data_IF_716433039624
#
_entry.id   IF_716433039624
#
_cell.length_a   1.000
_cell.length_b   1.000
_cell.length_c   1.000
_cell.angle_alpha   90.00
_cell.angle_beta   90.00
_cell.angle_gamma   90.00
#
_symmetry.space_group_name_H-M   'P 1'
#
loop_
_entity.id
_entity.type
_entity.pdbx_description
1 polymer ?
#
# COMPACT_ATOMS: atom_id res chain seq x y z
N UNK A 1 -5.34 -32.69 -8.62
CA UNK A 1 -4.88 -31.54 -9.60
C UNK A 1 -5.24 -30.21 -8.39
N UNK A 2 -4.58 -29.01 -8.81
CA UNK A 2 -4.30 -27.80 -7.95
C UNK A 2 -5.19 -27.39 -7.88
N UNK A 3 -6.39 -26.74 -7.16
CA UNK A 3 -7.58 -25.68 -7.26
C UNK A 3 -7.21 -24.77 -6.72
N UNK A 4 -8.02 -23.61 -6.70
CA UNK A 4 -7.67 -22.41 -5.94
C UNK A 4 -8.81 -22.83 -4.51
N UNK A 5 -9.20 -23.57 -4.31
CA UNK A 5 -9.55 -24.00 -2.87
C UNK A 5 -8.60 -24.76 -2.18
N UNK A 6 -7.73 -25.53 -2.32
CA UNK A 6 -6.22 -26.19 -2.48
C UNK A 6 -5.47 -24.71 -2.11
N UNK A 7 -5.65 -24.08 -2.82
CA UNK A 7 -4.39 -22.51 -2.31
C UNK A 7 -5.03 -21.54 -1.96
N UNK A 8 -6.26 -21.41 -1.59
CA UNK A 8 -6.93 -21.14 -0.10
C UNK A 8 -6.45 -21.62 1.14
N UNK A 9 -6.98 -23.10 1.23
CA UNK A 9 -6.20 -23.65 2.54
C UNK A 9 -4.68 -23.65 2.76
N UNK A 10 -4.18 -24.18 1.97
CA UNK A 10 -2.62 -23.41 2.28
C UNK A 10 -2.13 -21.93 2.82
N UNK A 11 -2.86 -21.04 1.62
CA UNK A 11 -2.46 -19.77 2.39
C UNK A 11 -3.08 -19.28 3.85
N UNK A 12 -4.05 -20.48 3.87
CA UNK A 12 -4.85 -19.92 6.03
C UNK A 12 -3.86 -21.24 6.90
N UNK A 13 -3.07 -21.84 6.42
CA UNK A 13 -2.23 -22.53 6.84
C UNK A 13 -0.69 -22.22 7.45
N UNK A 14 -0.35 -21.78 6.03
CA UNK A 14 0.95 -20.82 6.27
C UNK A 14 0.63 -19.51 7.26
N UNK A 15 -0.43 -19.19 7.25
CA UNK A 15 -0.31 -17.25 7.89
C UNK A 15 -0.87 -17.99 9.31
N UNK A 16 -1.40 -19.05 9.27
CA UNK A 16 -1.64 -20.13 11.08
C UNK A 16 0.22 -20.52 11.07
N UNK A 17 0.43 -20.81 10.62
CA UNK A 17 2.61 -21.26 10.64
C UNK A 17 3.33 -19.93 11.52
N UNK A 18 3.27 -18.94 10.05
CA UNK A 18 3.91 -17.41 10.77
C UNK A 18 2.94 -16.89 11.70
N UNK A 19 2.28 -16.82 12.27
CA UNK A 19 1.55 -16.13 13.39
C UNK A 19 1.83 -17.35 14.12
N UNK A 20 2.12 -18.14 14.60
CA UNK A 20 2.33 -19.09 15.84
C UNK A 20 4.14 -18.98 16.07
N UNK A 21 4.54 -18.83 14.58
CA UNK A 21 6.15 -18.78 14.78
C UNK A 21 6.58 -17.15 15.37
N UNK A 22 5.25 -16.51 15.36
CA UNK A 22 5.72 -14.68 15.37
C UNK A 22 5.30 -14.75 17.08
N UNK A 23 4.63 -15.36 17.32
CA UNK A 23 4.31 -15.27 18.57
C UNK A 23 5.75 -16.45 19.82
N UNK A 24 5.89 -17.19 18.98
CA UNK A 24 7.26 -17.89 19.52
C UNK A 24 8.28 -16.89 19.48
N UNK A 25 8.86 -16.47 18.37
CA UNK A 25 9.81 -15.37 18.30
C UNK A 25 9.67 -13.85 19.36
N UNK A 26 8.71 -13.63 19.03
CA UNK A 26 8.09 -12.49 20.03
C UNK A 26 8.59 -12.74 21.26
N UNK A 27 8.34 -14.16 22.19
CA UNK A 27 8.81 -14.74 23.32
C UNK A 27 10.35 -15.09 23.74
N UNK A 28 10.73 -15.32 22.61
CA UNK A 28 12.15 -16.29 22.80
C UNK A 28 13.30 -15.34 22.14
N UNK A 29 12.86 -14.26 21.39
CA UNK A 29 14.22 -13.76 20.67
C UNK A 29 14.33 -12.06 21.14
N UNK A 30 15.77 -11.74 20.48
CA UNK A 30 15.81 -10.03 20.95
C UNK A 30 15.05 -9.39 19.87
N UNK A 31 14.91 -9.84 18.48
CA UNK A 31 14.26 -8.93 17.48
C UNK A 31 12.67 -9.81 17.75
N UNK A 32 11.80 -8.88 17.50
CA UNK A 32 10.80 -8.99 17.50
C UNK A 32 9.96 -9.51 16.15
N UNK A 33 9.07 -10.33 15.64
CA UNK A 33 8.24 -10.18 15.04
C UNK A 33 7.49 -9.09 14.94
N UNK A 34 6.20 -8.99 16.03
CA UNK A 34 5.47 -8.40 15.95
C UNK A 34 5.97 -6.59 15.41
N UNK A 35 4.94 -6.36 14.47
CA UNK A 35 5.23 -4.62 13.91
C UNK A 35 5.13 -3.97 15.24
N UNK A 36 5.70 -2.55 15.47
CA UNK A 36 5.65 -1.85 16.35
C UNK A 36 4.44 -0.96 16.18
N UNK A 37 4.43 -0.55 14.68
CA UNK A 37 2.75 -0.02 14.71
C UNK A 37 1.45 -0.74 15.47
N UNK A 38 1.67 -2.29 15.46
CA UNK A 38 0.42 -2.93 15.75
C UNK A 38 0.14 -3.13 17.59
N UNK A 39 1.83 -2.45 18.24
CA UNK A 39 1.19 -1.83 19.32
C UNK A 39 0.67 -1.02 19.67
N UNK A 40 1.13 0.08 18.98
CA UNK A 40 0.53 1.04 19.02
C UNK A 40 -1.42 1.85 17.88
N UNK A 41 -1.54 0.61 17.30
CA UNK A 41 -2.93 0.36 17.26
C UNK A 41 -3.86 0.05 18.33
N UNK A 42 -3.54 -0.97 18.91
CA UNK A 42 -3.51 -2.20 20.22
C UNK A 42 -4.09 -1.28 21.66
N UNK A 43 -2.84 -0.52 21.81
CA UNK A 43 -2.73 0.39 22.66
C UNK A 43 -4.02 1.69 22.49
N UNK A 44 -3.90 2.41 21.25
CA UNK A 44 -4.80 3.77 20.40
C UNK A 44 -6.72 2.54 20.62
N UNK A 45 -6.81 1.24 20.45
CA UNK A 45 -8.00 0.45 20.45
C UNK A 45 -8.71 0.15 22.53
N UNK A 46 -7.52 0.11 22.61
CA UNK A 46 -7.54 0.03 24.22
C UNK A 46 -8.42 1.50 25.09
N UNK A 47 -7.95 2.42 24.57
CA UNK A 47 -8.63 3.93 24.84
C UNK A 47 -9.82 3.96 24.49
N UNK A 48 -10.09 3.65 23.06
CA UNK A 48 -11.69 3.72 22.75
C UNK A 48 -12.58 2.79 22.80
N UNK A 49 -12.00 1.65 23.65
CA UNK A 49 -12.53 0.57 24.27
C UNK A 49 -12.97 0.70 25.51
N UNK A 50 -12.24 2.08 26.60
CA UNK A 50 -12.73 2.31 27.65
C UNK A 50 -13.70 3.96 27.47
N UNK A 51 -13.78 4.79 25.76
CA UNK A 51 -14.41 5.53 25.66
C UNK A 51 -14.17 6.89 25.74
N UNK A 52 -12.23 6.44 25.39
CA UNK A 52 -11.66 7.49 25.74
C UNK A 52 -10.85 7.77 23.88
N UNK A 53 -10.04 8.81 23.22
CA UNK A 53 -9.59 9.17 22.51
C UNK A 53 -8.45 8.21 21.87
N UNK A 54 -8.36 7.71 20.66
CA UNK A 54 -7.22 6.57 20.47
C UNK A 54 -5.86 7.96 20.61
N UNK A 55 -6.15 9.27 20.38
CA UNK A 55 -4.76 9.72 20.12
C UNK A 55 -4.13 9.84 21.35
N UNK A 56 -4.71 9.75 23.10
CA UNK A 56 -4.27 9.39 24.12
C UNK A 56 -2.88 8.60 24.07
N UNK A 57 -3.00 7.51 23.01
CA UNK A 57 -1.53 6.85 22.51
C UNK A 57 -0.86 7.54 22.09
N UNK A 58 0.49 8.02 22.15
CA UNK A 58 1.54 8.82 21.78
C UNK A 58 1.57 8.13 20.43
N UNK A 59 2.09 8.93 19.34
CA UNK A 59 2.62 7.80 18.07
C UNK A 59 1.44 7.16 17.32
N UNK A 60 0.51 7.75 18.06
CA UNK A 60 -0.86 7.24 16.88
C UNK A 60 -1.32 8.22 15.94
N UNK A 61 -0.95 7.92 14.73
CA UNK A 61 -1.10 8.68 13.37
C UNK A 61 -1.69 8.08 12.65
N UNK A 62 -3.13 7.03 13.01
CA UNK A 62 -3.79 6.69 11.84
C UNK A 62 -5.47 7.01 12.12
N UNK A 63 -6.52 6.87 11.56
CA UNK A 63 -7.94 7.11 11.76
C UNK A 63 -8.18 6.43 12.81
N UNK A 64 -9.04 6.76 13.27
CA UNK A 64 -10.20 6.21 14.68
C UNK A 64 -10.47 5.22 14.42
N UNK A 65 -10.67 5.01 12.80
CA UNK A 65 -11.54 3.56 12.10
C UNK A 65 -10.89 2.61 12.79
N UNK A 66 -9.26 2.50 12.73
CA UNK A 66 -8.44 1.63 12.74
C UNK A 66 -8.58 1.33 14.39
N UNK A 67 -8.29 2.04 15.23
CA UNK A 67 -8.06 1.98 16.58
C UNK A 67 -10.03 1.13 16.83
N UNK A 68 -10.83 1.38 16.59
CA UNK A 68 -12.37 0.93 16.88
C UNK A 68 -12.02 -0.10 16.43
N UNK A 69 -11.85 -0.59 14.95
CA UNK A 69 -12.09 -1.79 14.29
C UNK A 69 -11.09 -3.13 15.05
N UNK A 70 -10.11 -2.58 16.21
CA UNK A 70 -8.92 -3.35 17.20
C UNK A 70 -9.94 -3.12 18.71
N UNK A 71 -10.83 -3.20 18.76
CA UNK A 71 -11.50 -2.74 20.41
C UNK A 71 -11.34 -4.10 20.60
N UNK A 72 -11.85 -5.36 19.98
CA UNK A 72 -12.03 -6.65 20.67
C UNK A 72 -10.82 -7.08 21.00
N UNK A 73 -9.72 -6.37 20.64
CA UNK A 73 -8.38 -6.53 21.14
C UNK A 73 -8.15 -6.89 22.77
N UNK A 74 -9.01 -5.86 23.42
CA UNK A 74 -9.30 -5.68 24.59
C UNK A 74 -10.56 -6.60 25.50
N UNK A 75 -11.35 -7.60 24.85
CA UNK A 75 -12.07 -8.43 25.55
C UNK A 75 -11.61 -9.47 26.15
N UNK A 76 -10.37 -9.96 26.35
CA UNK A 76 -9.67 -10.68 27.39
C UNK A 76 -8.22 -11.75 26.74
N UNK A 77 -7.71 -12.38 27.41
CA UNK A 77 -6.18 -12.23 27.21
C UNK A 77 -6.38 -13.49 25.40
N UNK A 78 -7.33 -14.56 25.50
CA UNK A 78 -7.37 -14.75 24.20
C UNK A 78 -7.43 -13.56 23.00
N UNK A 79 -8.29 -13.25 22.94
CA UNK A 79 -8.66 -11.98 21.89
C UNK A 79 -7.42 -10.64 21.71
N UNK A 80 -6.33 -10.98 22.22
CA UNK A 80 -5.22 -9.76 22.27
C UNK A 80 -4.45 -9.91 20.90
N UNK A 81 -4.51 -11.03 20.25
CA UNK A 81 -3.93 -10.62 18.42
C UNK A 81 -5.08 -11.07 17.82
N UNK A 82 -6.17 -10.34 18.07
CA UNK A 82 -7.69 -10.40 17.23
C UNK A 82 -7.27 -9.07 15.79
N UNK A 83 -6.27 -8.06 16.09
CA UNK A 83 -5.96 -7.35 15.32
C UNK A 83 -5.27 -8.10 13.89
N UNK A 84 -4.11 -9.08 14.03
CA UNK A 84 -3.49 -9.95 13.27
C UNK A 84 -4.35 -10.96 12.87
N UNK A 85 -4.86 -11.68 13.47
CA UNK A 85 -6.22 -12.13 12.85
C UNK A 85 -6.83 -11.77 11.43
N UNK A 86 -7.45 -10.61 12.12
CA UNK A 86 -8.37 -9.60 11.18
C UNK A 86 -7.75 -9.18 9.52
N UNK A 87 -6.65 -8.87 10.04
CA UNK A 87 -5.53 -8.79 8.68
C UNK A 87 -5.30 -9.62 8.24
N UNK A 88 -5.04 -10.99 8.51
CA UNK A 88 -4.54 -12.45 7.97
C UNK A 88 -6.13 -12.26 7.21
N UNK A 89 -6.92 -11.66 7.57
CA UNK A 89 -8.52 -12.50 6.98
C UNK A 89 -8.70 -11.27 5.47
N UNK A 90 -7.95 -10.41 6.12
CA UNK A 90 -8.06 -9.09 4.81
C UNK A 90 -7.04 -9.51 3.77
N UNK A 91 -5.96 -10.03 4.15
CA UNK A 91 -5.02 -10.70 2.74
C UNK A 91 -5.95 -11.65 2.10
N UNK A 92 -7.09 -12.72 2.70
CA UNK A 92 -7.41 -13.93 2.22
C UNK A 92 -8.46 -13.09 1.05
N UNK A 93 -9.33 -12.27 1.99
CA UNK A 93 -10.29 -11.74 0.71
C UNK A 93 -9.57 -10.97 -0.30
N UNK A 94 -8.65 -10.13 -0.16
CA UNK A 94 -7.87 -9.73 -1.15
C UNK A 94 -7.82 -10.55 -2.63
N UNK A 95 -6.99 -11.59 -2.22
CA UNK A 95 -5.97 -12.92 -2.78
C UNK A 95 -7.76 -13.10 -3.53
N UNK A 96 -8.52 -13.50 -2.67
CA UNK A 96 -9.85 -13.93 -3.47
C UNK A 96 -10.83 -12.91 -4.61
N UNK A 97 -10.69 -11.23 -4.17
CA UNK A 97 -10.62 -10.60 -5.12
C UNK A 97 -9.72 -10.25 -6.31
N UNK A 98 -8.45 -10.55 -5.85
CA UNK A 98 -7.68 -10.65 -7.41
C UNK A 98 -8.28 -12.17 -7.77
N UNK A 99 -8.20 -13.24 -7.26
CA UNK A 99 -8.80 -14.20 -8.03
C UNK A 99 -9.53 -13.93 -9.59
N UNK A 100 -11.04 -13.22 -8.54
CA UNK A 100 -12.14 -12.99 -9.54
C UNK A 100 -12.34 -11.97 -10.52
N UNK A 101 -11.19 -11.36 -10.36
CA UNK A 101 -10.72 -10.02 -11.27
C UNK A 101 -10.01 -10.90 -12.36
N UNK A 102 -9.15 -11.59 -12.18
CA UNK A 102 -8.24 -12.24 -12.98
C UNK A 102 -9.09 -13.49 -13.78
N UNK A 103 -9.90 -13.79 -13.49
CA UNK A 103 -10.76 -14.62 -14.04
C UNK A 103 -11.90 -13.99 -15.26
N UNK A 104 -12.24 -12.45 -15.51
CA UNK A 104 -12.85 -12.30 -16.20
C UNK A 104 -11.70 -11.85 -17.62
N UNK A 105 -10.48 -12.34 -17.88
CA UNK A 105 -10.17 -12.73 -18.89
C UNK A 105 -9.88 -14.12 -19.04
N UNK A 106 -11.21 -13.90 -20.37
CA UNK A 106 -11.51 -15.35 -20.71
C UNK A 106 -10.19 -15.76 -21.67
N UNK A 107 -9.21 -15.08 -21.64
CA UNK A 107 -7.77 -15.76 -22.78
C UNK A 107 -6.74 -15.94 -21.97
N UNK A 108 -7.24 -16.24 -20.33
CA UNK A 108 -6.17 -17.30 -19.27
C UNK A 108 -6.45 -18.37 -19.43
N UNK A 109 -5.71 -19.08 -19.11
CA UNK A 109 -5.27 -20.76 -19.02
C UNK A 109 -5.87 -20.42 -17.90
N UNK A 110 -6.32 -22.05 -17.56
CA UNK A 110 -6.70 -22.41 -15.92
C UNK A 110 -5.19 -22.53 -14.67
N UNK A 111 -4.37 -22.61 -15.62
CA UNK A 111 -3.12 -23.02 -14.63
C UNK A 111 -2.12 -21.56 -15.02
N UNK A 112 -2.37 -20.81 -15.94
CA UNK A 112 -1.96 -19.21 -15.13
C UNK A 112 -2.80 -18.47 -14.38
N UNK A 113 -3.81 -18.85 -14.44
CA UNK A 113 -4.75 -18.02 -13.44
C UNK A 113 -4.78 -18.52 -12.10
N UNK A 114 -4.36 -19.77 -12.05
CA UNK A 114 -4.45 -20.71 -10.78
C UNK A 114 -2.70 -20.00 -10.34
N UNK A 115 -1.98 -19.97 -10.90
CA UNK A 115 -0.23 -19.41 -10.83
C UNK A 115 -0.34 -17.83 -10.37
N UNK A 116 -0.84 -16.85 -11.23
CA UNK A 116 -1.76 -15.86 -11.07
C UNK A 116 -1.97 -15.51 -9.12
N UNK A 117 -3.08 -16.34 -9.13
CA UNK A 117 -3.67 -16.02 -8.07
C UNK A 117 -3.03 -16.44 -6.77
N UNK A 118 -2.01 -17.52 -6.73
CA UNK A 118 -0.87 -18.10 -6.09
C UNK A 118 -0.14 -16.58 -5.71
N UNK A 119 0.32 -16.02 -6.46
CA UNK A 119 1.37 -14.57 -6.29
C UNK A 119 0.94 -14.12 -4.97
N UNK A 120 -0.56 -13.81 -4.61
CA UNK A 120 -0.40 -13.24 -3.29
C UNK A 120 -0.76 -13.69 -2.68
N UNK A 121 -1.70 -15.17 -3.14
CA UNK A 121 -2.04 -15.67 -1.38
C UNK A 121 -1.03 -16.46 -0.40
N UNK A 122 -0.27 -16.90 -1.36
CA UNK A 122 1.19 -17.77 -1.15
C UNK A 122 2.38 -16.77 -1.13
N UNK A 123 2.38 -15.39 -1.51
CA UNK A 123 3.84 -14.82 -1.13
C UNK A 123 3.71 -14.39 0.50
N UNK A 124 5.42 -14.63 0.89
CA UNK A 124 5.77 -14.92 2.23
C UNK A 124 5.83 -13.47 2.63
N UNK A 125 6.03 -12.31 1.48
CA UNK A 125 6.05 -10.96 2.13
C UNK A 125 4.48 -10.48 2.31
N UNK A 126 3.44 -10.50 2.05
CA UNK A 126 2.06 -10.52 2.43
C UNK A 126 2.08 -11.47 3.30
N UNK A 127 2.19 -12.20 3.37
CA UNK A 127 2.25 -13.15 4.98
C UNK A 127 2.39 -12.73 6.03
N UNK A 128 3.42 -12.53 5.51
CA UNK A 128 4.87 -11.78 6.80
C UNK A 128 4.19 -10.30 7.08
N UNK A 129 3.79 -9.57 6.81
CA UNK A 129 3.78 -8.20 7.15
C UNK A 129 2.23 -8.63 7.85
N UNK A 130 0.99 -9.11 7.27
CA UNK A 130 -0.36 -9.02 8.00
C UNK A 130 -0.25 -10.07 9.14
N UNK A 131 0.91 -10.61 9.18
CA UNK A 131 0.82 -12.04 10.83
C UNK A 131 1.62 -11.19 11.77
N UNK A 132 2.59 -10.33 11.04
CA UNK A 132 3.12 -9.65 12.47
C UNK A 132 2.50 -8.32 12.50
N UNK A 133 1.14 -7.79 12.44
CA UNK A 133 0.14 -6.77 12.54
C UNK A 133 -0.11 -5.82 12.08
N UNK A 134 0.35 -6.01 10.38
CA UNK A 134 0.52 -4.43 9.59
C UNK A 134 -1.15 -4.37 9.27
N UNK A 135 -1.56 -2.70 9.43
CA UNK A 135 -3.10 -2.90 8.92
C UNK A 135 -3.07 -2.83 7.39
N UNK A 136 -2.26 -2.45 6.68
CA UNK A 136 -2.47 -2.76 5.00
C UNK A 136 -2.95 -3.53 4.60
N UNK A 137 -3.37 -4.56 5.15
CA UNK A 137 -4.53 -5.52 4.50
C UNK A 137 -5.99 -5.10 4.10
N UNK A 138 -6.19 -4.48 5.40
CA UNK A 138 -7.68 -4.20 5.07
C UNK A 138 -7.23 -3.15 4.32
N UNK A 139 -6.78 -2.18 3.93
CA UNK A 139 -6.50 -1.29 2.78
C UNK A 139 -6.73 -1.96 1.35
N UNK A 140 -5.89 -2.77 1.16
CA UNK A 140 -5.80 -3.78 0.13
C UNK A 140 -7.59 -4.19 -0.27
N UNK A 141 -8.05 -4.67 0.81
CA UNK A 141 -9.51 -4.83 0.48
C UNK A 141 -10.52 -3.64 0.10
N UNK A 142 -10.05 -2.98 0.65
CA UNK A 142 -11.10 -1.39 0.17
C UNK A 142 -10.77 -0.75 -1.14
N UNK A 143 -9.28 -1.32 -1.43
CA UNK A 143 -8.85 -0.41 -2.47
C UNK A 143 -9.41 -1.85 -3.80
N UNK A 144 -9.63 -3.44 -3.50
CA UNK A 144 -10.03 -3.74 -4.79
C UNK A 144 -11.31 -4.46 -4.54
N UNK A 145 -12.02 -3.97 -3.33
CA UNK A 145 -13.73 -4.11 -3.22
C UNK A 145 -13.86 -3.05 -4.56
N UNK A 146 -13.15 -1.87 -4.12
CA UNK A 146 -13.71 -0.67 -5.08
C UNK A 146 -13.49 -0.79 -6.71
N UNK A 147 -12.25 -1.38 -7.13
CA UNK A 147 -12.12 -2.08 -8.18
C UNK A 147 -13.01 -3.12 -8.66
N UNK A 148 -13.33 -3.96 -7.56
CA UNK A 148 -14.26 -5.06 -8.29
C UNK A 148 -15.37 -4.74 -8.53
N UNK A 149 -15.88 -4.04 -7.73
CA UNK A 149 -17.28 -3.22 -8.62
C UNK A 149 -17.51 -2.69 -9.61
N UNK A 150 -16.39 -1.87 -10.14
CA UNK A 150 -15.84 -0.95 -10.93
C UNK A 150 -16.36 -1.61 -12.31
N UNK A 151 -14.99 -2.73 -12.03
CA UNK A 151 -14.77 -3.50 -13.25
C UNK A 151 -15.66 -4.80 -13.44
N UNK A 152 -16.31 -5.65 -12.16
CA UNK A 152 -17.19 -6.88 -12.49
C UNK A 152 -18.71 -6.16 -12.51
N UNK A 153 -18.90 -5.34 -11.80
CA UNK A 153 -20.71 -4.84 -12.01
C UNK A 153 -20.48 -3.42 -12.57
N UNK A 154 -19.94 -2.69 -13.09
CA UNK A 154 -20.09 -1.56 -13.36
C UNK A 154 -20.50 -0.64 -12.64
N UNK A 155 -20.57 -0.95 -11.06
CA UNK A 155 -20.92 -0.41 -10.23
C UNK A 155 -20.24 0.93 -9.43
N UNK A 156 -20.31 2.30 -10.62
CA UNK A 156 -19.58 3.37 -10.22
C UNK A 156 -19.89 4.08 -8.82
N UNK A 157 -21.14 3.83 -8.36
CA UNK A 157 -21.26 4.27 -6.84
C UNK A 157 -20.91 3.80 -5.84
N UNK A 158 -21.03 2.37 -5.49
CA UNK A 158 -19.88 1.12 -4.43
C UNK A 158 -18.52 1.02 -4.94
N UNK A 159 -18.06 1.56 -6.39
CA UNK A 159 -16.60 1.52 -6.61
C UNK A 159 -16.08 2.99 -5.94
N UNK A 160 -16.96 3.94 -5.95
CA UNK A 160 -16.71 5.37 -5.23
C UNK A 160 -16.76 5.72 -3.87
N UNK A 161 -17.38 5.20 -3.27
CA UNK A 161 -17.92 4.40 -2.01
C UNK A 161 -16.40 3.64 -1.39
N UNK A 162 -15.76 2.86 -1.72
CA UNK A 162 -14.80 1.58 -1.44
C UNK A 162 -13.38 3.12 -1.36
N UNK A 163 -13.64 3.77 -2.55
CA UNK A 163 -11.92 4.51 -2.92
C UNK A 163 -11.97 5.35 -1.86
N UNK A 164 -13.68 6.38 -1.56
CA UNK A 164 -13.51 6.93 -0.65
C UNK A 164 -13.04 6.52 0.80
N UNK A 165 -13.54 5.99 1.23
CA UNK A 165 -13.19 4.69 2.49
C UNK A 165 -12.04 4.85 2.44
N UNK A 166 -11.19 4.18 1.29
CA UNK A 166 -9.64 3.71 1.11
C UNK A 166 -8.88 5.30 1.63
N UNK A 167 -9.27 6.26 1.00
CA UNK A 167 -8.64 7.85 0.99
C UNK A 167 -8.92 7.77 2.12
N UNK A 168 -9.79 7.55 3.06
CA UNK A 168 -10.46 8.16 4.43
C UNK A 168 -9.30 7.22 5.66
N UNK A 169 -9.20 5.74 5.39
CA UNK A 169 -8.33 5.00 6.05
C UNK A 169 -6.97 5.12 5.67
N UNK A 170 -6.26 5.40 4.68
CA UNK A 170 -4.71 6.30 4.03
C UNK A 170 -5.41 7.13 3.06
N UNK A 171 -4.42 8.37 3.05
CA UNK A 171 -4.32 9.19 2.28
C UNK A 171 -4.25 8.58 0.76
N UNK A 172 -3.14 8.16 0.19
CA UNK A 172 -1.99 7.31 -0.84
C UNK A 172 -3.25 6.92 -1.91
N UNK A 173 -4.39 6.10 -1.09
CA UNK A 173 -5.30 5.81 -2.64
C UNK A 173 -5.60 6.76 -3.62
N UNK A 174 -5.59 8.02 -3.04
CA UNK A 174 -6.26 9.39 -3.82
C UNK A 174 -5.47 9.26 -5.34
N UNK A 175 -4.48 9.01 -5.47
CA UNK A 175 -3.53 8.98 -6.76
C UNK A 175 -4.57 8.06 -7.69
N UNK A 176 -5.37 7.42 -7.38
CA UNK A 176 -6.27 6.01 -8.51
C UNK A 176 -6.99 6.96 -8.86
N UNK A 177 -7.68 7.87 -7.97
CA UNK A 177 -9.09 8.77 -8.82
C UNK A 177 -9.12 10.06 -10.29
N UNK A 178 -7.02 9.99 -10.55
CA UNK A 178 -6.81 10.11 -11.76
C UNK A 178 -6.85 9.09 -12.86
N UNK A 179 -6.85 7.72 -12.95
CA UNK A 179 -6.17 6.69 -13.19
C UNK A 179 -8.23 6.27 -13.83
N UNK A 180 -8.72 6.33 -12.57
CA UNK A 180 -10.06 5.64 -12.92
C UNK A 180 -11.25 6.52 -13.40
N UNK A 181 -10.97 7.82 -13.20
CA UNK A 181 -11.47 8.87 -13.96
C UNK A 181 -11.14 9.09 -15.67
N UNK A 182 -9.79 8.71 -15.46
CA UNK A 182 -9.30 8.59 -17.28
C UNK A 182 -10.21 6.93 -17.89
N UNK A 183 -10.08 6.23 -17.04
CA UNK A 183 -11.12 5.04 -17.34
C UNK A 183 -12.28 5.21 -17.93
N UNK A 184 -13.18 5.33 -16.93
CA UNK A 184 -14.08 5.98 -17.29
C UNK A 184 -14.59 7.08 -18.52
N UNK A 185 -13.67 7.56 -18.91
CA UNK A 185 -13.82 8.13 -20.72
C UNK A 185 -14.52 7.34 -21.60
N UNK A 186 -13.80 5.87 -21.62
CA UNK A 186 -13.81 5.16 -22.53
C UNK A 186 -15.57 4.86 -23.08
N UNK A 187 -16.49 5.22 -21.75
CA UNK A 187 -17.71 4.43 -21.75
C UNK A 187 -18.61 5.42 -21.68
N UNK A 188 -17.82 6.37 -21.79
CA UNK A 188 -18.86 7.95 -21.88
C UNK A 188 -18.58 9.25 -22.68
N UNK A 189 -19.96 9.87 -22.98
CA UNK A 189 -19.70 10.92 -23.89
C UNK A 189 -19.43 12.23 -23.05
N UNK A 190 -18.45 13.11 -23.80
CA UNK A 190 -18.14 14.31 -22.98
C UNK A 190 -19.09 15.40 -23.25
N UNK A 191 -19.59 15.71 -21.77
CA UNK A 191 -20.22 17.65 -21.68
C UNK A 191 -19.53 18.24 -22.98
N UNK A 192 -18.70 18.73 -23.05
CA UNK A 192 -17.86 19.50 -24.29
C UNK A 192 -17.20 18.53 -24.58
N UNK A 193 -16.50 18.42 -25.86
CA UNK A 193 -15.66 17.83 -26.67
C UNK A 193 -14.47 18.74 -27.03
N UNK A 194 -13.57 18.46 -25.86
CA UNK A 194 -11.88 19.39 -25.88
C UNK A 194 -10.92 17.93 -25.46
N UNK A 195 -9.93 17.32 -26.05
CA UNK A 195 -9.53 16.30 -24.93
C UNK A 195 -9.18 16.27 -23.38
N UNK A 196 -9.00 17.79 -22.85
CA UNK A 196 -8.86 17.47 -21.41
C UNK A 196 -10.17 17.63 -20.91
N UNK A 197 -11.11 18.48 -21.68
CA UNK A 197 -12.69 18.73 -21.00
C UNK A 197 -13.30 17.02 -21.30
N UNK A 198 -12.73 16.05 -22.03
CA UNK A 198 -13.26 14.59 -21.64
C UNK A 198 -13.50 13.99 -20.43
N UNK A 199 -12.76 14.89 -19.37
CA UNK A 199 -12.83 13.75 -18.17
C UNK A 199 -14.31 15.00 -17.60
N UNK A 200 -14.40 15.60 -17.92
CA UNK A 200 -16.01 16.42 -17.56
C UNK A 200 -17.34 15.64 -18.17
N UNK A 201 -17.57 14.44 -17.86
CA UNK A 201 -18.75 13.69 -18.17
C UNK A 201 -19.42 13.55 -16.86
N UNK A 202 -21.08 13.15 -16.95
CA UNK A 202 -21.86 12.78 -15.74
C UNK A 202 -21.00 11.24 -14.94
N UNK A 203 -20.45 10.32 -15.68
CA UNK A 203 -19.84 9.77 -15.09
C UNK A 203 -19.10 9.97 -13.99
N UNK A 204 -17.71 10.85 -14.74
CA UNK A 204 -16.71 11.40 -13.76
C UNK A 204 -17.23 11.93 -12.58
N UNK A 205 -18.73 13.21 -12.88
CA UNK A 205 -18.89 13.77 -11.95
C UNK A 205 -18.91 13.56 -10.78
N UNK A 206 -20.43 12.26 -11.16
CA UNK A 206 -21.10 11.10 -10.17
C UNK A 206 -19.82 10.39 -9.09
N UNK A 207 -18.70 9.79 -9.96
CA UNK A 207 -17.89 9.25 -9.51
C UNK A 207 -17.30 10.00 -8.46
N UNK A 208 -16.48 11.26 -8.46
CA UNK A 208 -15.63 12.14 -8.07
C UNK A 208 -16.83 12.60 -6.82
N UNK A 209 -17.84 12.90 -7.26
CA UNK A 209 -18.85 13.62 -5.78
C UNK A 209 -18.92 12.53 -5.13
N UNK A 210 -19.31 11.03 -5.20
CA UNK A 210 -19.41 10.15 -4.00
C UNK A 210 -18.33 10.00 -3.80
N UNK A 211 -17.20 10.31 -4.30
CA UNK A 211 -16.04 9.68 -3.72
C UNK A 211 -15.76 10.78 -2.18
N UNK A 212 -15.68 11.85 -2.91
CA UNK A 212 -15.36 12.85 -2.28
C UNK A 212 -16.79 13.20 -0.47
N UNK A 213 -18.23 12.53 -1.11
CA UNK A 213 -19.19 12.15 -0.04
C UNK A 213 -19.07 11.47 0.80
N UNK A 214 -17.90 10.52 0.30
CA UNK A 214 -17.83 9.19 1.23
C UNK A 214 -16.80 9.72 2.22
N UNK A 215 -15.47 10.72 1.79
CA UNK A 215 -14.70 10.92 2.55
C UNK A 215 -14.89 12.03 3.20
N UNK A 216 -15.74 12.76 3.25
CA UNK A 216 -16.47 14.05 4.22
C UNK A 216 -17.08 13.29 5.05
N UNK A 217 -17.56 12.25 4.68
CA UNK A 217 -19.15 11.26 5.38
C UNK A 217 -17.76 10.99 6.68
N UNK A 218 -17.38 10.17 6.41
CA UNK A 218 -16.20 9.41 7.40
C UNK A 218 -15.26 10.41 8.21
N UNK A 219 -14.51 11.82 7.29
CA UNK A 219 -14.16 12.59 8.17
C UNK A 219 -14.83 13.17 9.07
N UNK A 220 -15.98 13.43 8.95
CA UNK A 220 -17.00 14.32 9.39
C UNK A 220 -17.48 13.70 10.75
N UNK A 221 -18.24 12.23 10.81
CA UNK A 221 -18.31 11.79 12.03
C UNK A 221 -16.87 11.11 12.84
N UNK A 222 -15.65 11.14 12.04
CA UNK A 222 -14.55 10.90 13.66
C UNK A 222 -14.09 12.32 14.01
N UNK A 223 -14.27 13.31 13.05
CA UNK A 223 -14.40 14.77 13.75
C UNK A 223 -15.29 15.18 14.52
N UNK A 224 -16.55 14.87 14.11
CA UNK A 224 -17.42 15.12 15.47
C UNK A 224 -16.91 13.87 16.86
N UNK A 225 -16.44 13.01 16.82
CA UNK A 225 -16.18 12.20 17.89
C UNK A 225 -15.00 12.69 18.53
N UNK A 226 -14.10 13.35 18.06
CA UNK A 226 -12.62 13.46 18.16
C UNK A 226 -11.59 14.72 18.24
N UNK A 227 -12.77 15.84 17.36
CA UNK A 227 -12.32 17.17 17.45
C UNK A 227 -11.35 17.39 16.63
N UNK A 228 -10.53 18.13 17.07
CA UNK A 228 -9.01 19.07 16.39
C UNK A 228 -7.94 17.68 16.40
N UNK A 229 -7.84 16.73 17.30
CA UNK A 229 -6.72 15.83 17.14
C UNK A 229 -6.96 14.61 16.41
N UNK A 230 -8.18 14.23 15.93
CA UNK A 230 -8.06 13.78 14.62
C UNK A 230 -7.46 14.24 13.67
N UNK A 231 -7.73 15.94 12.92
CA UNK A 231 -7.07 16.14 12.11
C UNK A 231 -5.46 16.34 12.09
N UNK A 232 -5.39 16.78 13.31
CA UNK A 232 -3.34 16.66 13.79
C UNK A 232 -2.63 15.64 13.76
N UNK A 233 -3.47 14.71 14.15
CA UNK A 233 -2.85 13.11 14.25
C UNK A 233 -2.70 12.31 12.99
N UNK A 234 -4.10 12.23 12.54
CA UNK A 234 -4.54 11.25 10.76
C UNK A 234 -4.09 12.58 9.62
N UNK A 235 -4.30 13.67 9.74
CA UNK A 235 -3.65 14.16 8.45
C UNK A 235 -2.47 15.48 8.74
N UNK A 236 -2.34 16.23 9.50
CA UNK A 236 -1.89 17.23 9.08
C UNK A 236 -0.05 16.59 9.57
N UNK A 237 0.06 15.93 10.52
CA UNK A 237 1.63 15.32 11.10
C UNK A 237 1.98 14.74 9.99
N UNK A 238 1.36 14.49 8.72
CA UNK A 238 2.01 13.85 7.42
C UNK A 238 2.58 14.52 6.39
N UNK A 239 2.20 15.91 6.78
CA UNK A 239 2.90 17.37 5.90
C UNK A 239 4.41 17.43 6.92
N UNK A 240 3.99 17.30 8.31
CA UNK A 240 5.45 17.76 8.90
C UNK A 240 6.35 16.56 9.10
N UNK A 241 6.06 15.77 9.17
CA UNK A 241 6.68 14.18 9.13
C UNK A 241 8.14 13.95 8.23
N UNK A 242 9.26 13.94 9.46
CA UNK A 242 10.30 13.62 9.25
C UNK A 242 10.57 11.95 9.48
N UNK A 243 11.08 11.71 8.63
CA UNK A 243 11.13 9.65 9.01
C UNK A 243 12.36 9.70 8.64
N UNK A 244 13.59 9.90 9.58
CA UNK A 244 14.70 9.20 9.16
C UNK A 244 15.21 8.01 9.45
N UNK A 245 14.67 7.01 10.38
CA UNK A 245 14.72 5.73 10.31
C UNK A 245 14.36 5.03 9.78
N UNK A 246 15.23 3.37 9.34
CA UNK A 246 13.79 2.51 8.38
C UNK A 246 13.41 2.91 7.10
N UNK A 247 14.32 4.11 6.36
CA UNK A 247 13.68 4.67 5.08
C UNK A 247 14.34 4.19 3.71
N UNK A 248 13.96 3.65 2.70
CA UNK A 248 15.15 2.98 1.73
C UNK A 248 14.82 4.11 0.67
N UNK A 249 14.48 5.17 0.83
CA UNK A 249 14.23 6.47 -0.21
C UNK A 249 15.42 7.24 0.06
N UNK A 250 15.80 7.48 -1.62
CA UNK A 250 17.16 7.90 -1.48
C UNK A 250 17.39 9.38 -0.71
N UNK A 251 15.84 10.01 -0.06
CA UNK A 251 16.12 11.09 1.05
C UNK A 251 16.07 10.92 1.99
N UNK A 252 16.73 9.70 2.88
CA UNK A 252 16.78 9.16 3.92
C UNK A 252 18.10 10.09 4.56
N UNK A 253 19.01 10.09 4.09
CA UNK A 253 20.49 10.65 4.61
C UNK A 253 19.86 12.14 5.11
N UNK A 254 19.63 12.87 3.57
CA UNK A 254 19.18 14.39 3.84
C UNK A 254 17.96 14.56 5.36
N UNK A 255 16.80 13.67 5.74
CA UNK A 255 15.90 13.61 6.19
C UNK A 255 16.89 13.37 8.18
N UNK A 256 17.54 12.79 8.31
CA UNK A 256 18.48 12.14 8.95
C UNK A 256 19.44 13.16 9.61
N UNK A 257 20.05 13.80 8.53
CA UNK A 257 21.02 15.34 8.96
C UNK A 257 19.92 16.37 10.06
N UNK A 258 19.46 16.69 8.82
CA UNK A 258 17.72 17.95 9.07
C UNK A 258 17.11 17.36 10.44
N UNK A 259 16.71 16.22 10.95
CA UNK A 259 16.05 16.10 11.96
C UNK A 259 17.66 16.15 13.59
N UNK A 260 18.91 15.80 13.08
CA UNK A 260 19.54 16.75 13.72
C UNK A 260 20.04 18.14 14.27
N UNK A 261 19.78 18.71 12.76
CA UNK A 261 19.54 20.31 13.36
C UNK A 261 18.85 20.87 14.39
N UNK A 262 19.59 21.36 14.80
CA UNK A 262 18.81 22.19 16.26
C UNK A 262 18.02 23.57 15.69
N UNK A 263 18.65 24.35 14.57
CA UNK A 263 18.35 25.74 13.97
C UNK A 263 17.38 25.19 13.18
N UNK A 264 16.50 25.88 12.47
CA UNK A 264 15.31 25.76 11.61
C UNK A 264 15.98 26.66 10.89
N UNK A 265 16.90 26.16 9.70
CA UNK A 265 17.67 26.35 7.93
C UNK A 265 16.18 26.94 7.35
N UNK A 266 16.04 28.25 7.30
CA UNK A 266 14.94 28.76 5.96
C UNK A 266 15.43 28.39 4.74
N UNK A 267 16.32 27.42 4.57
CA UNK A 267 16.53 26.71 3.47
C UNK A 267 14.89 25.95 2.78
N UNK A 268 14.68 25.70 1.51
CA UNK A 268 13.51 25.43 0.64
C UNK A 268 13.96 24.05 0.91
N UNK A 269 12.93 23.04 2.00
CA UNK A 269 13.01 21.68 2.06
C UNK A 269 13.57 20.64 0.92
N UNK A 270 14.51 20.38 0.60
CA UNK A 270 14.60 19.63 -0.90
C UNK A 270 13.73 18.51 -0.98
N UNK A 271 13.54 17.81 0.23
CA UNK A 271 12.47 16.75 0.15
C UNK A 271 11.56 17.00 -0.17
N UNK A 272 10.87 18.16 -0.10
CA UNK A 272 9.18 18.62 -0.66
C UNK A 272 9.40 19.03 -2.23
N UNK A 273 10.44 18.98 -2.97
CA UNK A 273 10.94 18.74 -4.60
C UNK A 273 10.67 17.14 -5.10
N UNK A 274 10.35 15.85 -3.90
CA UNK A 274 10.12 14.78 -4.22
C UNK A 274 8.66 14.92 -4.29
N UNK A 275 8.38 15.62 -4.18
CA UNK A 275 6.77 15.04 -4.45
C UNK A 275 6.38 15.90 -5.98
N UNK A 276 7.33 16.85 -6.81
CA UNK A 276 7.12 16.85 -7.83
C UNK A 276 7.45 15.90 -8.87
N UNK A 277 8.90 15.07 -9.00
CA UNK A 277 8.32 14.15 -9.90
C UNK A 277 8.00 13.30 -9.93
N UNK A 278 7.39 12.58 -8.01
CA UNK A 278 6.31 11.86 -7.71
C UNK A 278 4.96 12.11 -8.07
N UNK A 279 4.30 12.91 -7.97
CA UNK A 279 3.15 13.19 -8.44
C UNK A 279 2.82 13.53 -10.00
N UNK A 280 4.02 14.48 -10.65
CA UNK A 280 4.15 14.19 -12.27
C UNK A 280 4.11 13.59 -12.62
N UNK A 281 5.03 12.19 -12.63
CA UNK A 281 5.22 10.45 -12.90
C UNK A 281 3.69 9.90 -12.42
N UNK A 282 3.39 9.12 -11.47
CA UNK A 282 2.58 8.73 -10.93
C UNK A 282 1.32 9.57 -11.14
N UNK A 283 0.65 10.98 -10.81
CA UNK A 283 -0.85 11.49 -10.87
C UNK A 283 -0.89 11.72 -11.84
N UNK A 284 0.00 11.82 -12.69
CA UNK A 284 -0.59 12.20 -14.34
C UNK A 284 -0.26 11.73 -15.46
N UNK A 285 1.19 11.67 -15.64
CA UNK A 285 1.82 10.86 -17.22
C UNK A 285 1.69 9.18 -17.15
N UNK A 286 1.56 8.64 -16.01
CA UNK A 286 0.80 7.32 -16.09
C UNK A 286 -0.05 6.85 -16.52
N UNK A 287 -1.35 7.98 -15.60
CA UNK A 287 -2.54 7.86 -16.03
C UNK A 287 -3.19 8.01 -17.36
N UNK A 288 -2.74 8.92 -17.74
CA UNK A 288 -2.42 9.77 -19.48
C UNK A 288 -2.55 8.17 -20.52
N UNK A 289 -1.37 8.01 -20.26
CA UNK A 289 -0.86 6.79 -21.11
C UNK A 289 -1.66 5.53 -20.76
N UNK A 290 -1.65 4.73 -19.90
CA UNK A 290 -2.45 3.62 -19.29
C UNK A 290 -3.43 3.29 -18.99
N UNK A 291 -4.27 4.47 -18.57
CA UNK A 291 -5.72 4.19 -17.97
C UNK A 291 -6.73 3.54 -18.91
N UNK A 292 -6.74 4.31 -19.86
CA UNK A 292 -7.34 3.52 -20.90
C UNK A 292 -7.29 2.27 -21.29
N UNK A 293 -6.28 1.93 -21.32
CA UNK A 293 -5.70 0.92 -21.95
C UNK A 293 -5.59 -0.26 -21.21
N UNK A 294 -5.33 -0.30 -20.10
CA UNK A 294 -5.75 -1.00 -19.00
C UNK A 294 -5.16 -0.77 -17.59
N UNK A 295 -6.55 -0.71 -17.10
CA UNK A 295 -6.62 -0.13 -15.62
C UNK A 295 -5.89 -0.68 -14.48
N UNK A 296 -5.88 -1.87 -14.32
CA UNK A 296 -5.01 -2.22 -13.33
C UNK A 296 -3.57 -2.40 -13.73
N UNK A 297 -3.14 -2.46 -14.71
CA UNK A 297 -1.56 -2.60 -15.30
C UNK A 297 -1.43 -1.22 -15.21
N UNK A 298 -1.98 0.05 -15.40
CA UNK A 298 -1.79 1.44 -15.02
C UNK A 298 -1.46 1.66 -13.43
N UNK A 299 -2.86 0.93 -12.74
CA UNK A 299 -2.30 1.25 -11.07
C UNK A 299 -1.30 0.24 -10.43
N UNK A 300 -0.89 -0.74 -10.94
CA UNK A 300 0.56 -1.47 -10.88
C UNK A 300 1.56 -0.58 -11.27
N UNK A 301 1.65 0.04 -12.41
CA UNK A 301 2.95 1.08 -12.72
C UNK A 301 3.17 2.51 -11.65
N UNK A 302 1.64 3.35 -11.42
CA UNK A 302 1.57 4.21 -11.04
C UNK A 302 1.97 4.06 -9.36
N UNK A 303 1.19 3.03 -8.92
CA UNK A 303 1.85 2.78 -7.53
C UNK A 303 3.27 2.48 -7.13
N UNK A 304 3.60 1.68 -8.47
CA UNK A 304 4.87 1.47 -7.87
C UNK A 304 6.10 2.34 -8.38
N UNK A 305 5.73 3.54 -9.26
CA UNK A 305 6.20 4.63 -9.07
C UNK A 305 6.00 5.68 -8.02
N UNK A 306 4.84 5.40 -7.48
CA UNK A 306 4.86 6.58 -6.45
C UNK A 306 5.73 5.90 -5.39
N UNK A 307 5.41 4.58 -4.96
CA UNK A 307 6.68 4.17 -3.77
C UNK A 307 8.22 4.48 -4.20
N UNK A 308 8.18 4.13 -5.29
CA UNK A 308 9.86 4.54 -5.40
C UNK A 308 10.40 5.82 -5.82
N UNK A 309 9.60 6.69 -5.95
CA UNK A 309 9.68 8.74 -6.08
C UNK A 309 9.31 9.03 -4.61
N UNK A 310 8.68 8.30 -3.62
CA UNK A 310 8.11 8.65 -2.07
C UNK A 310 9.91 9.46 -1.56
N UNK A 311 9.30 10.53 -0.78
CA UNK A 311 10.61 10.79 0.52
C UNK A 311 10.87 10.04 1.43
N UNK A 312 9.74 8.95 2.10
CA UNK A 312 9.63 7.95 2.58
C UNK A 312 9.22 6.44 2.12
N UNK A 313 9.86 5.73 2.48
CA UNK A 313 9.90 4.41 2.17
C UNK A 313 9.85 3.33 3.07
N UNK A 314 8.54 2.32 3.41
CA UNK A 314 9.19 1.58 4.18
C UNK A 314 8.61 0.14 3.65
N UNK A 315 8.90 -0.98 4.58
CA UNK A 315 8.87 -2.41 3.78
C UNK A 315 6.86 -2.57 3.27
N UNK A 316 6.12 -1.88 4.32
CA UNK A 316 4.99 -2.47 4.43
C UNK A 316 4.19 -1.69 3.10
N UNK A 317 4.73 -1.00 2.36
CA UNK A 317 4.29 0.01 1.05
C UNK A 317 5.17 -0.36 -0.03
N UNK A 318 5.53 -1.74 0.34
CA UNK A 318 5.34 -2.48 -1.24
C UNK A 318 4.13 -3.52 -1.43
N UNK A 319 3.31 -3.70 -0.33
CA UNK A 319 1.96 -4.07 -0.29
C UNK A 319 1.00 -3.56 -1.51
N UNK A 320 1.50 -2.15 -1.99
CA UNK A 320 0.49 -1.23 -2.15
C UNK A 320 0.92 -1.66 -3.75
N UNK A 321 1.54 -1.71 -4.58
CA UNK A 321 1.78 -2.16 -5.50
C UNK A 321 1.50 -3.89 -5.96
N UNK A 322 2.01 -4.65 -4.82
CA UNK A 322 1.99 -6.32 -5.12
C UNK A 322 0.39 -6.82 -5.23
N UNK A 323 -0.87 -5.89 -4.62
CA UNK A 323 -2.00 -6.19 -5.15
C UNK A 323 -2.70 -6.42 -6.22
N UNK A 324 -1.67 -5.58 -7.33
CA UNK A 324 -1.96 -5.44 -8.77
C UNK A 324 -1.03 -6.44 -9.55
N UNK A 325 0.29 -6.91 -8.82
CA UNK A 325 0.99 -7.57 -9.47
C UNK A 325 0.64 -8.83 -10.47
N UNK A 326 -0.63 -9.55 -9.86
CA UNK A 326 -0.88 -10.05 -10.52
C UNK A 326 -1.99 -10.21 -12.27
N UNK A 327 -2.66 -9.29 -11.74
CA UNK A 327 -3.18 -8.76 -12.71
C UNK A 327 -2.12 -7.79 -13.98
N UNK A 328 -1.13 -7.30 -13.74
CA UNK A 328 0.26 -6.48 -14.46
C UNK A 328 0.51 -7.92 -15.51
N UNK A 329 1.27 -8.65 -14.45
CA UNK A 329 1.75 -9.99 -14.55
C UNK A 329 0.81 -11.05 -15.80
N UNK A 330 -0.82 -10.69 -15.78
CA UNK A 330 -1.50 -11.54 -17.03
C UNK A 330 -1.59 -11.15 -18.08
N UNK A 331 -1.11 -9.82 -18.02
CA UNK A 331 -0.50 -8.91 -19.62
C UNK A 331 0.45 -8.48 -20.09
N UNK A 332 1.63 -8.49 -19.17
CA UNK A 332 3.29 -8.44 -18.87
C UNK A 332 3.51 -9.80 -20.30
N UNK A 333 4.49 -9.77 -21.48
CA UNK A 333 5.16 -10.68 -21.63
C UNK A 333 6.60 -11.25 -20.66
N UNK A 334 6.66 -10.33 -19.69
CA UNK A 334 7.95 -10.82 -18.54
C UNK A 334 7.82 -12.04 -18.04
N UNK A 335 6.78 -12.81 -18.01
CA UNK A 335 6.93 -14.67 -17.85
C UNK A 335 6.90 -15.34 -18.97
N UNK A 336 6.85 -14.91 -20.48
CA UNK A 336 6.95 -15.37 -21.36
C UNK A 336 8.31 -15.14 -22.10
N UNK A 337 7.73 -14.20 -23.22
CA UNK A 337 8.54 -13.67 -24.15
C UNK A 337 9.78 -13.11 -23.80
N UNK A 338 9.54 -12.44 -22.36
CA UNK A 338 10.82 -11.91 -21.62
C UNK A 338 11.20 -12.23 -20.47
N UNK A 339 11.23 -13.54 -20.41
CA UNK A 339 11.32 -14.07 -19.32
C UNK A 339 12.40 -13.84 -18.42
N UNK A 340 13.73 -13.61 -18.97
CA UNK A 340 14.65 -13.55 -18.76
C UNK A 340 14.80 -11.88 -17.78
N UNK A 341 14.54 -10.76 -18.68
CA UNK A 341 14.07 -9.61 -17.84
C UNK A 341 13.11 -9.88 -17.17
N UNK A 342 12.79 -10.36 -16.86
CA UNK A 342 11.26 -10.82 -15.79
C UNK A 342 12.28 -11.68 -14.29
N UNK A 343 13.07 -12.07 -14.83
CA UNK A 343 13.83 -12.74 -13.94
C UNK A 343 14.78 -11.57 -13.34
N UNK A 344 15.62 -10.99 -13.99
CA UNK A 344 16.49 -9.51 -13.66
C UNK A 344 15.65 -8.89 -13.00
N UNK A 345 14.53 -8.09 -12.92
CA UNK A 345 13.71 -7.35 -12.72
C UNK A 345 13.38 -7.73 -11.06
N UNK A 346 12.75 -9.00 -11.02
CA UNK A 346 12.74 -9.76 -9.54
C UNK A 346 14.32 -10.10 -8.71
N UNK A 347 15.50 -10.20 -9.46
CA UNK A 347 16.26 -10.63 -8.48
C UNK A 347 17.05 -9.27 -8.31
N UNK A 348 16.38 -8.44 -9.20
CA UNK A 348 17.18 -6.82 -9.18
C UNK A 348 16.25 -5.70 -7.63
N UNK A 349 15.05 -6.52 -7.92
CA UNK A 349 14.52 -5.93 -6.54
C UNK A 349 14.56 -6.80 -5.17
N UNK A 350 14.98 -7.49 -5.46
CA UNK A 350 15.14 -8.47 -4.22
C UNK A 350 16.53 -7.89 -3.61
N UNK A 351 17.59 -8.19 -4.60
CA UNK A 351 18.78 -7.83 -4.13
C UNK A 351 18.96 -6.36 -3.47
N UNK A 352 18.05 -5.09 -4.16
CA UNK A 352 18.40 -4.16 -3.43
C UNK A 352 18.01 -3.79 -2.22
N UNK A 353 16.89 -4.82 -1.81
CA UNK A 353 16.52 -4.59 -0.54
C UNK A 353 17.12 -5.34 0.61
N UNK A 354 17.69 -6.47 0.16
CA UNK A 354 18.76 -7.89 0.67
C UNK A 354 19.99 -6.44 1.10
N UNK A 355 20.31 -5.86 0.13
CA UNK A 355 21.66 -4.99 0.79
C UNK A 355 21.28 -3.70 1.82
N UNK A 356 19.77 -3.19 1.46
CA UNK A 356 19.91 -2.32 2.47
C UNK A 356 19.35 -2.91 3.47
N UNK A 357 18.53 -4.00 3.89
CA UNK A 357 17.73 -4.31 5.03
C UNK A 357 19.31 -5.11 5.76
N UNK A 358 20.79 -5.46 4.69
CA UNK A 358 21.71 -5.89 5.55
C UNK A 358 22.42 -4.79 6.14
N UNK A 359 22.55 -3.48 5.49
CA UNK A 359 23.11 -2.28 6.15
C UNK A 359 22.38 -1.56 7.46
N UNK A 360 21.15 -1.37 7.54
CA UNK A 360 20.20 -1.33 8.09
C UNK A 360 20.54 -2.04 9.70
N UNK A 361 20.65 -3.63 9.30
CA UNK A 361 21.13 -4.79 10.37
C UNK A 361 22.05 -4.05 10.91
N UNK A 362 23.14 -4.28 10.78
CA UNK A 362 24.56 -3.37 10.98
C UNK A 362 23.83 -2.47 11.96
N UNK A 363 23.79 -1.21 11.73
CA UNK A 363 23.43 -0.05 11.94
C UNK A 363 22.94 -0.01 13.55
N UNK A 364 21.66 -0.59 13.75
CA UNK A 364 20.52 -1.14 14.50
C UNK A 364 20.61 -1.92 15.66
N UNK A 365 21.12 -2.92 14.79
CA UNK A 365 21.41 -3.75 16.26
C UNK A 365 22.32 -4.39 16.24
N UNK A 366 23.86 -3.68 15.28
CA UNK A 366 24.96 -4.35 15.68
C UNK A 366 25.55 -2.90 16.80
N UNK A 367 25.03 -2.07 15.85
CA UNK A 367 25.87 -0.64 16.15
C UNK A 367 27.15 -0.20 15.40
N UNK A 368 26.98 -0.87 14.25
CA UNK A 368 28.24 -0.74 13.21
C UNK A 368 27.76 0.89 13.03
N UNK A 369 28.70 1.75 12.05
CA UNK A 369 28.28 2.96 11.97
C UNK A 369 28.12 2.46 10.23
N UNK A 370 27.30 2.29 9.59
CA UNK A 370 26.91 2.25 8.39
C UNK A 370 26.43 3.15 7.43
N UNK A 371 26.21 4.45 8.24
CA UNK A 371 24.99 5.50 7.73
C UNK A 371 25.59 5.91 6.41
N UNK A 372 27.00 6.56 6.49
CA UNK A 372 27.19 7.71 5.82
C UNK A 372 27.30 7.08 4.07
N UNK A 373 27.95 5.86 4.38
CA UNK A 373 28.48 5.38 2.91
C UNK A 373 27.72 4.31 2.45
N UNK A 374 27.61 3.38 3.53
CA UNK A 374 26.90 1.33 3.25
C UNK A 374 25.16 1.94 2.84
N UNK A 375 24.34 2.73 3.92
CA UNK A 375 23.03 2.90 3.77
C UNK A 375 22.97 3.89 2.55
N UNK A 376 23.61 4.84 2.30
CA UNK A 376 23.39 5.80 1.43
C UNK A 376 23.46 5.02 -0.01
N UNK A 377 24.66 4.69 0.20
CA UNK A 377 24.84 3.80 -1.25
C UNK A 377 23.49 2.80 -1.48
N UNK A 378 23.22 1.90 -0.50
CA UNK A 378 22.17 0.73 -0.32
C UNK A 378 20.53 1.51 -1.04
N UNK A 379 20.72 2.88 -0.48
CA UNK A 379 19.34 3.76 -0.82
C UNK A 379 19.15 4.02 -2.57
N UNK A 380 20.46 4.60 -2.81
CA UNK A 380 21.03 5.22 -4.34
C UNK A 380 20.50 3.64 -5.49
N UNK A 381 21.22 2.47 -4.86
CA UNK A 381 21.02 1.22 -5.47
C UNK A 381 19.94 0.83 -5.74
N UNK A 382 18.99 0.78 -4.87
CA UNK A 382 17.42 0.54 -4.44
C UNK A 382 16.74 1.55 -5.23
N UNK A 383 17.58 2.61 -5.28
CA UNK A 383 16.66 4.04 -6.19
C UNK A 383 16.38 3.54 -7.45
N UNK A 384 17.75 3.21 -8.15
CA UNK A 384 17.90 3.30 -9.46
C UNK A 384 17.44 1.69 -10.14
N UNK A 385 17.68 1.02 -9.07
CA UNK A 385 17.41 -1.21 -9.34
C UNK A 385 15.68 0.07 -9.38
N UNK A 386 14.89 0.24 -8.99
CA UNK A 386 13.17 0.62 -8.98
C UNK A 386 13.01 1.52 -10.55
N UNK A 387 13.61 2.70 -10.29
CA UNK A 387 13.69 3.23 -12.00
C UNK A 387 13.87 2.26 -12.98
N UNK A 388 15.20 1.21 -13.28
CA UNK A 388 14.89 0.40 -14.23
C UNK A 388 13.79 -0.63 -14.23
N UNK A 389 13.67 -1.30 -13.27
CA UNK A 389 12.18 -2.28 -12.85
C UNK A 389 11.05 -1.33 -13.58
N UNK A 390 10.48 0.11 -13.25
CA UNK A 390 9.51 0.83 -13.77
C UNK A 390 9.36 0.75 -15.68
N UNK A 391 10.97 1.14 -16.13
CA UNK A 391 11.20 0.86 -17.53
C UNK A 391 11.29 -0.50 -18.04
N UNK A 392 11.12 -1.70 -17.60
CA UNK A 392 11.12 -2.82 -17.86
C UNK A 392 9.43 -2.91 -17.91
N UNK A 393 8.77 -2.82 -16.62
CA UNK A 393 7.47 -3.15 -16.29
C UNK A 393 6.90 -2.52 -17.92
N UNK A 394 7.14 -0.75 -17.89
CA UNK A 394 6.38 0.21 -19.37
C UNK A 394 6.67 -0.81 -20.36
N UNK A 395 7.83 -1.25 -20.49
CA UNK A 395 8.21 -2.02 -22.16
C UNK A 395 7.20 -3.49 -22.34
N UNK A 396 7.22 -4.10 -20.91
CA UNK A 396 6.33 -5.16 -20.87
C UNK A 396 4.97 -5.53 -21.42
N UNK A 397 4.33 -4.20 -21.22
CA UNK A 397 2.89 -3.93 -21.73
C UNK A 397 2.89 -3.67 -23.18
#
# INVERSE_FOLDING_TARGET
MVTLSGIIALAIVLRIGFFLFGLYQDEHMPVKYTDIDYLVFSDASRYVFQGQSPYLRETYRYTPLLAMMLTPNNWGPAWCSFGKVLFMMGDLVTGVLIAKLLAKDKTLSKSKWLILSSLWLLNPMVITISTRGSSESILTVLIMLSLYYLIEYGNILASAFWLGLAIHFKIYPIIYLPSILFYLTNSSQPIVNYPVIKLVNVRNIKYATYTIATLLLFNGLMYLLYGQEFLDHSYLYHIVRIDHRHNFSVYNMVLYYKSALTTASSSTDIETLAFIPQLLLSGVIIPLIFAKKDLLSCLFIQTFTFVTFNKVITSQYFIWFLIFLPHFLSKSNLLHTRRFHGIFVLTLWIVSQGCWLYNAYRLEFLGENTLDYALFNSSLFFFLSNCICIGEFIKSL
#
